data_IF_229555210754
#
_entry.id   IF_229555210754
#
_cell.length_a   1.000
_cell.length_b   1.000
_cell.length_c   1.000
_cell.angle_alpha   90.00
_cell.angle_beta   90.00
_cell.angle_gamma   90.00
#
_symmetry.space_group_name_H-M   'P 1'
#
loop_
_entity.id
_entity.type
_entity.pdbx_description
1 polymer ?
#
# COMPACT_ATOMS: atom_id res chain seq x y z
N UNK A 1 12.12 -38.39 31.13
CA UNK A 1 12.19 -39.21 30.13
C UNK A 1 11.41 -38.45 29.04
N UNK A 2 11.50 -37.61 27.26
CA UNK A 2 10.78 -37.83 26.87
C UNK A 2 9.82 -38.42 26.10
N UNK A 3 8.16 -38.25 26.51
CA UNK A 3 7.34 -39.19 26.03
C UNK A 3 6.93 -39.21 24.42
N UNK A 4 8.09 -39.57 23.49
CA UNK A 4 8.00 -39.69 21.83
C UNK A 4 6.88 -40.61 22.03
N UNK A 5 6.27 -40.29 20.76
CA UNK A 5 5.32 -40.89 20.23
C UNK A 5 5.54 -41.04 18.55
N UNK A 6 5.36 -41.93 18.16
CA UNK A 6 5.47 -42.12 16.36
C UNK A 6 4.18 -43.08 15.69
N UNK A 7 3.92 -42.37 15.33
CA UNK A 7 2.20 -42.78 14.67
C UNK A 7 2.57 -43.01 13.09
N UNK A 8 2.36 -44.96 12.71
CA UNK A 8 2.74 -45.27 11.57
C UNK A 8 1.58 -45.21 10.58
N UNK A 9 0.57 -44.77 11.39
CA UNK A 9 -0.84 -44.51 10.12
C UNK A 9 -0.88 -43.09 9.64
N UNK A 10 -0.24 -42.09 10.64
CA UNK A 10 -0.09 -40.19 9.89
C UNK A 10 -0.16 -40.49 8.75
N UNK A 11 -0.09 -39.15 7.34
CA UNK A 11 0.27 -38.76 6.06
C UNK A 11 2.18 -38.51 6.60
N UNK A 12 2.12 -37.85 7.88
CA UNK A 12 3.49 -37.32 7.85
C UNK A 12 4.79 -38.61 8.39
N UNK A 13 6.26 -38.74 7.69
CA UNK A 13 7.03 -39.34 8.10
C UNK A 13 7.48 -39.72 8.87
N UNK A 14 7.71 -41.07 9.66
CA UNK A 14 7.81 -41.44 10.91
C UNK A 14 9.35 -40.62 11.38
N UNK A 15 10.66 -40.44 10.73
CA UNK A 15 11.30 -39.58 11.09
C UNK A 15 10.89 -37.94 11.07
N UNK A 16 9.94 -37.18 10.04
CA UNK A 16 9.77 -35.77 10.54
C UNK A 16 8.80 -36.05 11.67
N UNK A 17 8.35 -36.75 12.28
CA UNK A 17 7.50 -36.80 13.62
C UNK A 17 8.44 -36.50 14.81
N UNK A 18 9.28 -37.89 14.67
CA UNK A 18 10.26 -37.40 15.36
C UNK A 18 10.91 -36.28 15.49
N UNK A 19 11.57 -35.77 14.45
CA UNK A 19 12.35 -35.20 14.31
C UNK A 19 11.50 -33.37 14.78
N UNK A 20 10.51 -33.52 14.43
CA UNK A 20 9.23 -32.42 15.10
C UNK A 20 9.08 -32.56 16.63
N UNK A 21 8.86 -33.67 17.10
CA UNK A 21 8.93 -33.76 18.33
C UNK A 21 10.26 -33.18 19.38
N UNK A 22 11.21 -33.66 18.87
CA UNK A 22 12.92 -33.70 19.73
C UNK A 22 12.82 -32.01 19.39
N UNK A 23 12.55 -31.58 18.55
CA UNK A 23 12.74 -29.62 17.98
C UNK A 23 11.93 -29.41 19.16
N UNK A 24 10.60 -29.38 18.77
CA UNK A 24 9.73 -28.92 19.93
C UNK A 24 10.15 -29.31 21.68
N UNK A 25 10.94 -30.04 22.26
CA UNK A 25 11.63 -30.50 23.20
C UNK A 25 12.41 -29.98 23.52
N UNK A 26 13.28 -29.46 22.70
CA UNK A 26 14.28 -28.89 22.46
C UNK A 26 14.27 -26.83 22.61
N UNK A 27 13.61 -26.80 22.06
CA UNK A 27 12.58 -24.96 21.92
C UNK A 27 12.27 -24.80 23.49
N UNK A 28 11.31 -25.67 23.72
CA UNK A 28 10.19 -25.92 24.85
C UNK A 28 11.51 -26.00 26.21
N UNK A 29 12.37 -25.90 26.10
CA UNK A 29 13.47 -26.25 27.07
C UNK A 29 13.44 -27.64 27.59
N UNK A 30 12.45 -28.76 27.37
CA UNK A 30 12.69 -29.88 28.00
C UNK A 30 13.96 -30.67 27.55
N UNK A 31 14.90 -30.69 26.49
CA UNK A 31 16.23 -30.80 26.20
C UNK A 31 16.75 -29.62 26.28
N UNK A 32 17.80 -29.86 27.59
CA UNK A 32 18.30 -28.93 27.48
C UNK A 32 19.83 -28.50 26.77
N UNK A 33 20.35 -27.30 26.53
CA UNK A 33 21.75 -27.41 25.39
C UNK A 33 22.91 -27.81 26.06
N UNK A 34 23.57 -28.90 25.56
CA UNK A 34 24.45 -29.68 26.12
C UNK A 34 23.52 -31.09 26.22
N UNK A 35 22.78 -31.28 26.43
CA UNK A 35 22.28 -32.44 26.82
C UNK A 35 22.33 -33.71 26.25
N UNK A 36 22.50 -34.83 26.61
CA UNK A 36 23.00 -36.16 25.92
C UNK A 36 21.68 -36.57 25.70
N UNK A 37 21.99 -36.80 23.91
CA UNK A 37 20.60 -37.90 23.36
C UNK A 37 20.91 -39.12 23.27
N UNK A 38 19.67 -40.31 23.28
CA UNK A 38 20.17 -41.62 23.20
C UNK A 38 20.99 -41.99 22.52
N UNK A 39 21.56 -42.96 22.02
CA UNK A 39 22.10 -43.74 20.87
C UNK A 39 20.81 -43.95 19.70
N UNK A 40 21.47 -44.15 18.62
CA UNK A 40 20.07 -44.35 17.73
C UNK A 40 19.66 -45.79 17.80
N UNK A 41 20.35 -46.47 18.11
CA UNK A 41 20.01 -48.07 18.50
C UNK A 41 18.26 -47.55 19.88
N UNK A 42 19.27 -47.56 20.89
CA UNK A 42 18.69 -47.43 21.92
C UNK A 42 17.27 -46.85 22.10
N UNK A 43 16.86 -45.53 20.73
CA UNK A 43 15.90 -45.04 20.90
C UNK A 43 15.24 -45.43 20.15
N UNK A 44 15.61 -45.92 18.96
CA UNK A 44 15.09 -47.18 18.03
C UNK A 44 14.22 -48.18 18.90
N UNK A 45 15.01 -48.86 19.49
CA UNK A 45 14.41 -50.35 20.41
C UNK A 45 13.35 -49.40 21.21
N UNK A 46 13.43 -48.17 21.78
CA UNK A 46 12.49 -48.05 22.92
C UNK A 46 11.17 -47.37 22.39
N UNK A 47 11.52 -46.64 20.52
CA UNK A 47 9.79 -46.62 20.07
C UNK A 47 9.64 -47.43 19.04
N UNK A 48 10.24 -48.87 19.25
CA UNK A 48 9.56 -50.01 18.53
C UNK A 48 9.68 -49.23 16.71
N UNK A 49 10.65 -48.47 16.26
CA UNK A 49 10.72 -48.45 14.58
C UNK A 49 12.16 -48.67 14.43
N UNK A 50 12.54 -48.26 13.38
CA UNK A 50 13.79 -49.04 12.33
C UNK A 50 14.60 -47.64 13.28
N UNK A 51 15.99 -48.44 12.97
CA UNK A 51 17.23 -47.52 13.62
C UNK A 51 17.37 -46.90 12.03
N UNK A 52 16.67 -46.36 11.16
CA UNK A 52 17.06 -45.61 9.97
C UNK A 52 16.17 -44.20 10.09
N UNK A 53 14.81 -44.80 10.73
CA UNK A 53 13.81 -43.78 11.15
C UNK A 53 14.65 -42.70 12.18
N UNK A 54 15.66 -43.29 13.00
CA UNK A 54 15.87 -42.40 14.00
C UNK A 54 17.28 -41.78 13.39
N UNK A 55 17.97 -42.21 12.84
CA UNK A 55 19.03 -41.70 11.80
C UNK A 55 18.39 -41.09 11.17
N UNK A 56 17.73 -40.65 10.17
CA UNK A 56 16.97 -39.83 9.54
C UNK A 56 16.84 -38.20 10.10
N UNK A 57 15.84 -38.89 11.17
CA UNK A 57 15.89 -37.97 12.39
C UNK A 57 16.41 -37.17 13.15
N UNK A 58 17.67 -37.80 13.41
CA UNK A 58 18.66 -37.15 14.31
C UNK A 58 19.76 -36.39 12.72
N UNK A 59 20.01 -36.94 11.48
CA UNK A 59 20.58 -36.25 10.25
C UNK A 59 19.92 -35.13 10.21
N UNK A 60 18.59 -35.00 9.80
CA UNK A 60 17.93 -33.97 9.97
C UNK A 60 18.19 -32.74 11.14
N UNK A 61 18.17 -33.32 12.22
CA UNK A 61 18.55 -32.16 12.94
C UNK A 61 19.73 -31.47 13.72
N UNK A 62 20.99 -32.00 13.21
CA UNK A 62 21.92 -32.28 12.61
C UNK A 62 22.14 -30.97 11.62
N UNK A 63 21.65 -31.46 10.48
CA UNK A 63 21.53 -30.07 9.45
C UNK A 63 20.95 -28.66 9.47
N UNK A 64 19.69 -28.80 10.48
CA UNK A 64 19.39 -27.62 11.28
C UNK A 64 20.02 -26.88 12.18
N UNK A 65 21.12 -27.89 13.15
CA UNK A 65 21.90 -27.05 13.76
C UNK A 65 21.58 -27.51 15.22
N UNK A 66 20.32 -28.38 15.35
CA UNK A 66 19.73 -27.93 16.97
C UNK A 66 20.61 -29.28 17.62
N UNK A 67 21.46 -30.46 16.71
CA UNK A 67 22.59 -31.41 17.41
C UNK A 67 23.58 -31.12 17.05
N UNK A 68 24.56 -31.24 18.17
CA UNK A 68 26.07 -31.59 17.69
C UNK A 68 26.73 -33.23 17.67
N UNK A 69 27.48 -33.39 17.23
CA UNK A 69 27.93 -34.20 17.54
C UNK A 69 29.55 -34.47 18.28
N UNK A 70 29.97 -34.67 19.70
CA UNK A 70 31.17 -34.71 20.09
C UNK A 70 31.96 -36.13 20.07
N UNK A 71 33.43 -35.89 19.08
CA UNK A 71 33.64 -37.01 18.91
C UNK A 71 34.58 -37.93 20.05
N UNK A 72 33.45 -39.90 19.58
CA UNK A 72 33.85 -40.13 20.29
C UNK A 72 32.65 -40.16 21.64
N UNK A 73 32.17 -39.41 21.85
CA UNK A 73 31.32 -39.55 23.43
C UNK A 73 29.09 -39.18 22.91
N UNK A 74 29.08 -38.67 21.52
CA UNK A 74 27.81 -39.38 20.84
C UNK A 74 27.18 -38.09 20.64
N UNK A 75 25.58 -38.08 20.17
CA UNK A 75 25.17 -36.47 19.62
C UNK A 75 24.50 -35.85 21.22
N UNK A 76 24.69 -34.30 21.34
CA UNK A 76 24.08 -34.06 21.88
C UNK A 76 23.41 -32.62 21.59
N UNK A 77 22.34 -31.91 22.32
CA UNK A 77 21.65 -30.92 21.64
C UNK A 77 22.64 -29.51 21.84
N UNK A 78 22.68 -28.87 20.76
CA UNK A 78 23.93 -27.95 20.17
C UNK A 78 23.61 -26.60 21.69
N UNK A 79 24.40 -26.38 21.71
CA UNK A 79 24.74 -24.38 22.46
C UNK A 79 23.99 -23.62 21.92
N UNK A 80 23.24 -22.62 22.50
CA UNK A 80 22.82 -21.66 22.27
C UNK A 80 21.28 -22.14 21.72
N UNK A 81 20.83 -22.88 21.81
CA UNK A 81 19.32 -23.22 21.31
C UNK A 81 18.44 -23.01 22.46
N UNK A 82 18.56 -21.95 22.85
CA UNK A 82 17.41 -21.16 23.92
C UNK A 82 16.25 -21.20 23.57
N UNK A 83 15.13 -21.00 24.45
CA UNK A 83 13.83 -20.98 23.68
C UNK A 83 14.19 -19.32 23.38
N UNK A 84 13.14 -19.42 22.15
CA UNK A 84 12.60 -17.81 21.86
C UNK A 84 12.57 -16.97 22.45
N UNK A 85 12.85 -15.67 22.71
CA UNK A 85 12.53 -14.36 23.24
C UNK A 85 11.49 -14.62 23.22
N UNK A 86 10.48 -14.06 23.96
CA UNK A 86 9.42 -14.07 24.35
C UNK A 86 8.85 -13.22 22.97
N UNK A 87 8.03 -12.68 22.26
CA UNK A 87 7.45 -11.82 21.18
C UNK A 87 7.17 -10.89 22.07
N UNK A 88 8.50 -9.95 21.98
CA UNK A 88 7.86 -8.41 22.40
C UNK A 88 6.58 -8.31 22.20
N UNK A 89 5.78 -6.89 22.61
CA UNK A 89 4.48 -6.57 22.62
C UNK A 89 4.15 -6.16 20.95
N UNK A 90 3.88 -7.13 20.58
CA UNK A 90 3.97 -6.68 18.64
C UNK A 90 2.62 -5.85 19.08
N UNK A 91 3.16 -4.77 18.23
CA UNK A 91 2.15 -3.52 18.00
C UNK A 91 0.87 -4.31 17.82
N UNK A 92 0.38 -4.70 18.56
CA UNK A 92 -1.24 -5.03 17.66
C UNK A 92 -1.81 -4.49 16.55
N UNK A 93 -1.45 -4.93 15.22
CA UNK A 93 -1.78 -4.06 13.89
C UNK A 93 -3.39 -4.04 14.01
N UNK A 94 -4.30 -3.26 14.37
CA UNK A 94 -5.76 -2.67 14.50
C UNK A 94 -6.11 -3.47 12.88
N UNK A 95 -6.34 -4.75 13.02
CA UNK A 95 -7.41 -5.48 12.17
C UNK A 95 -8.52 -4.41 11.78
N UNK A 96 -8.34 -3.90 10.87
CA UNK A 96 -10.04 -3.42 10.37
C UNK A 96 -10.85 -4.36 10.03
N UNK A 97 -11.95 -4.60 10.57
CA UNK A 97 -13.33 -5.37 10.18
C UNK A 97 -13.15 -5.02 8.53
N UNK A 98 -13.32 -6.23 8.57
CA UNK A 98 -13.44 -6.68 6.63
C UNK A 98 -15.04 -6.36 6.83
N UNK A 99 -15.56 -5.72 5.57
CA UNK A 99 -16.62 -5.72 5.23
C UNK A 99 -17.73 -7.13 5.07
N UNK A 100 -17.90 -7.56 5.98
CA UNK A 100 -19.19 -8.88 5.84
C UNK A 100 -19.92 -8.24 4.99
N UNK A 101 -21.05 -9.81 4.46
CA UNK A 101 -22.43 -9.55 4.32
C UNK A 101 -23.34 -8.51 4.98
N UNK A 102 -24.23 -7.75 4.02
CA UNK A 102 -24.80 -6.62 5.05
C UNK A 102 -23.90 -5.68 5.59
N UNK A 103 -23.36 -5.52 5.42
CA UNK A 103 -22.16 -4.03 5.78
C UNK A 103 -21.96 -3.10 4.85
N UNK A 104 -22.39 -2.00 4.67
CA UNK A 104 -22.00 -0.48 3.97
C UNK A 104 -20.77 -0.21 4.12
N UNK A 105 -19.93 -0.20 3.15
CA UNK A 105 -18.48 -0.09 3.65
C UNK A 105 -18.49 1.20 2.61
N UNK A 106 -19.13 2.85 3.64
CA UNK A 106 -18.70 4.22 2.84
C UNK A 106 -17.17 4.63 3.35
N UNK A 107 -15.55 3.66 3.53
CA UNK A 107 -14.50 4.15 3.76
C UNK A 107 -13.78 4.68 2.77
N UNK A 108 -12.87 5.51 2.23
CA UNK A 108 -12.45 6.02 1.17
C UNK A 108 -11.58 5.20 1.04
N UNK A 109 -10.80 5.12 -0.06
CA UNK A 109 -9.57 4.87 -1.17
C UNK A 109 -9.66 4.21 -1.81
N UNK A 110 -10.58 3.03 -1.81
CA UNK A 110 -10.99 2.32 -2.61
C UNK A 110 -11.67 3.01 -4.04
N UNK A 111 -11.76 1.94 -5.39
CA UNK A 111 -12.37 2.44 -6.40
C UNK A 111 -14.15 1.31 -6.44
N UNK A 112 -14.55 1.47 -7.37
CA UNK A 112 -15.47 0.66 -7.64
C UNK A 112 -15.33 -0.21 -9.00
N UNK A 113 -15.55 -1.94 -8.54
CA UNK A 113 -14.63 -2.67 -9.43
C UNK A 113 -15.66 -3.22 -9.97
N UNK A 114 -17.05 -3.05 -9.59
CA UNK A 114 -18.30 -3.32 -10.54
C UNK A 114 -18.37 -3.99 -11.81
N UNK A 115 -18.12 -2.81 -12.56
CA UNK A 115 -17.65 -2.76 -13.65
C UNK A 115 -16.11 -3.07 -14.63
N UNK A 116 -15.27 -3.29 -13.91
CA UNK A 116 -14.20 -4.19 -14.39
C UNK A 116 -13.97 -4.83 -15.26
N UNK A 117 -14.65 -5.81 -14.79
CA UNK A 117 -14.76 -7.77 -15.46
C UNK A 117 -15.20 -7.10 -16.57
N UNK A 118 -14.69 -7.05 -17.35
CA UNK A 118 -15.00 -7.76 -19.24
C UNK A 118 -14.69 -7.73 -20.15
N UNK A 119 -14.84 -8.48 -21.42
CA UNK A 119 -14.11 -9.15 -22.35
C UNK A 119 -12.77 -8.11 -22.80
N UNK A 120 -12.55 -7.49 -22.70
CA UNK A 120 -11.29 -6.45 -22.38
C UNK A 120 -10.21 -6.39 -21.77
N UNK A 121 -11.07 -6.29 -19.80
CA UNK A 121 -10.35 -6.82 -19.21
C UNK A 121 -9.48 -8.51 -19.40
N UNK A 122 -10.59 -9.10 -19.05
CA UNK A 122 -10.14 -10.93 -19.50
C UNK A 122 -10.02 -11.06 -20.70
N UNK A 123 -9.52 -11.20 -21.62
CA UNK A 123 -8.89 -10.72 -22.85
C UNK A 123 -7.12 -10.11 -22.56
N UNK A 124 -7.05 -8.99 -22.00
CA UNK A 124 -5.51 -8.09 -21.49
C UNK A 124 -4.90 -9.41 -20.57
N UNK A 125 -6.10 -9.65 -19.58
CA UNK A 125 -4.91 -10.34 -18.55
C UNK A 125 -4.30 -12.04 -19.35
N UNK A 126 -5.81 -12.76 -20.51
CA UNK A 126 -5.15 -14.16 -20.76
C UNK A 126 -3.66 -13.92 -21.29
N UNK A 127 -3.82 -12.64 -22.25
CA UNK A 127 -2.54 -12.65 -23.04
C UNK A 127 -1.64 -12.46 -22.59
N UNK A 128 -1.60 -11.49 -21.18
CA UNK A 128 -0.31 -11.35 -20.65
C UNK A 128 0.33 -12.50 -19.85
N UNK A 129 -0.53 -13.30 -19.61
CA UNK A 129 -0.28 -14.49 -18.71
C UNK A 129 0.28 -15.45 -19.87
N UNK A 130 0.49 -15.29 -21.03
CA UNK A 130 1.36 -15.71 -22.10
C UNK A 130 2.28 -15.62 -22.30
N UNK A 131 2.49 -14.43 -21.81
CA UNK A 131 3.91 -14.00 -22.21
C UNK A 131 5.05 -15.02 -21.66
N UNK A 132 6.04 -15.04 -22.64
CA UNK A 132 7.68 -15.63 -22.20
C UNK A 132 8.30 -15.29 -21.06
N UNK A 133 8.26 -16.20 -20.01
CA UNK A 133 9.34 -15.51 -18.67
C UNK A 133 10.28 -14.88 -19.27
N UNK A 134 10.75 -14.29 -18.34
CA UNK A 134 12.05 -13.11 -18.52
C UNK A 134 12.78 -13.50 -17.79
N UNK A 135 14.35 -13.60 -18.03
CA UNK A 135 15.37 -13.92 -16.80
C UNK A 135 16.07 -12.75 -16.34
N UNK A 136 15.77 -11.78 -17.03
CA UNK A 136 16.05 -9.90 -16.76
C UNK A 136 15.08 -9.13 -17.28
N UNK A 137 15.08 -8.30 -16.12
CA UNK A 137 13.76 -6.62 -15.80
C UNK A 137 14.60 -5.76 -16.56
N UNK A 138 14.41 -4.76 -17.09
CA UNK A 138 14.34 -3.21 -16.99
C UNK A 138 13.81 -3.03 -15.81
N UNK A 139 14.93 -1.98 -15.05
CA UNK A 139 14.45 -1.22 -13.64
C UNK A 139 13.77 -0.14 -13.94
N UNK A 140 13.40 0.14 -15.35
CA UNK A 140 12.19 1.15 -15.37
C UNK A 140 10.64 0.83 -15.65
N UNK A 141 11.05 -0.78 -15.71
CA UNK A 141 9.75 -1.62 -16.22
C UNK A 141 9.53 -1.36 -18.14
N UNK A 142 8.52 -2.21 -18.47
CA UNK A 142 8.61 -2.77 -19.48
C UNK A 142 8.64 -1.64 -20.50
N UNK A 143 9.15 -1.46 -21.87
CA UNK A 143 9.64 -0.30 -22.35
C UNK A 143 8.23 0.07 -23.20
N UNK A 144 7.34 -1.56 -23.52
CA UNK A 144 6.37 -0.89 -24.48
C UNK A 144 4.97 -0.27 -23.27
N UNK A 145 5.15 -1.02 -22.04
CA UNK A 145 4.26 -0.04 -21.38
C UNK A 145 4.67 1.65 -20.77
N UNK A 146 6.04 1.91 -20.64
CA UNK A 146 6.36 2.90 -20.56
C UNK A 146 5.79 4.06 -21.54
N UNK A 147 6.03 3.74 -23.15
CA UNK A 147 5.36 4.36 -24.02
C UNK A 147 4.06 4.44 -23.84
N UNK A 148 3.69 3.13 -23.46
CA UNK A 148 1.72 3.90 -23.24
C UNK A 148 1.75 4.60 -22.03
N UNK A 149 2.47 4.43 -21.35
CA UNK A 149 1.89 5.67 -20.29
C UNK A 149 2.32 6.77 -20.23
N UNK A 150 3.36 7.13 -20.97
CA UNK A 150 3.77 8.30 -21.06
C UNK A 150 2.65 9.09 -22.02
N UNK A 151 2.21 8.37 -23.31
CA UNK A 151 1.12 9.05 -24.32
C UNK A 151 -0.11 9.08 -23.15
N UNK A 152 -0.74 8.32 -22.40
CA UNK A 152 -1.32 8.22 -21.38
C UNK A 152 -1.62 9.17 -20.61
N UNK A 153 -0.46 9.60 -19.52
CA UNK A 153 -0.03 10.61 -18.85
C UNK A 153 0.06 12.23 -19.73
N UNK A 154 0.43 12.27 -20.67
CA UNK A 154 0.29 13.13 -21.48
C UNK A 154 -1.02 14.24 -22.31
N UNK A 155 -1.67 12.81 -22.40
CA UNK A 155 -3.04 13.00 -22.68
C UNK A 155 -3.78 13.79 -21.82
N UNK A 156 -4.04 13.06 -20.53
CA UNK A 156 -4.91 12.99 -19.55
C UNK A 156 -5.11 13.96 -18.38
N UNK A 157 -3.02 14.08 -18.27
CA UNK A 157 -2.50 15.05 -17.13
C UNK A 157 -2.05 16.31 -17.60
N UNK A 158 -1.42 16.22 -18.88
CA UNK A 158 -1.03 17.28 -19.39
C UNK A 158 0.90 16.88 -19.14
N UNK A 159 1.37 16.08 -18.73
CA UNK A 159 2.83 15.64 -18.38
C UNK A 159 3.49 14.89 -19.49
N UNK A 160 4.34 15.91 -19.92
CA UNK A 160 5.41 15.41 -21.15
C UNK A 160 6.72 15.07 -21.05
N UNK A 161 6.92 14.03 -20.83
CA UNK A 161 8.00 13.31 -19.73
C UNK A 161 9.04 12.48 -21.20
N UNK A 162 10.37 12.54 -21.54
CA UNK A 162 11.25 11.81 -21.77
C UNK A 162 10.69 10.55 -21.63
N UNK A 163 10.61 9.59 -20.25
CA UNK A 163 10.74 8.66 -19.83
C UNK A 163 9.72 8.46 -18.38
N UNK A 164 9.45 7.26 -18.95
CA UNK A 164 8.35 6.92 -17.33
C UNK A 164 9.73 5.74 -16.78
N UNK A 165 9.37 5.88 -14.79
CA UNK A 165 9.67 4.52 -14.42
C UNK A 165 8.41 4.24 -14.03
N UNK A 166 8.38 2.68 -14.25
CA UNK A 166 6.83 1.67 -13.61
C UNK A 166 7.15 1.10 -12.01
N UNK A 167 6.57 1.57 -11.33
CA UNK A 167 6.40 1.42 -9.94
C UNK A 167 5.15 0.04 -9.44
N UNK A 168 5.25 -0.09 -8.41
CA UNK A 168 4.09 -0.97 -7.55
C UNK A 168 2.90 -0.09 -7.57
N UNK A 169 2.56 0.97 -7.60
CA UNK A 169 1.75 2.07 -7.14
C UNK A 169 2.50 3.30 -6.92
N UNK A 170 1.85 4.50 -6.51
CA UNK A 170 2.15 5.49 -6.20
C UNK A 170 3.08 5.50 -5.15
N UNK A 171 2.75 4.92 -4.16
CA UNK A 171 3.16 4.95 -2.60
C UNK A 171 4.56 4.15 -2.93
N UNK A 172 4.66 3.28 -3.77
CA UNK A 172 6.21 2.26 -4.09
C UNK A 172 7.08 3.92 -4.84
N UNK A 173 6.60 4.45 -5.20
CA UNK A 173 6.92 5.87 -6.34
C UNK A 173 7.23 6.45 -5.34
N UNK A 174 6.96 7.08 -4.13
CA UNK A 174 7.31 7.77 -3.35
C UNK A 174 8.45 6.95 -2.28
N UNK A 175 8.15 5.84 -1.99
CA UNK A 175 9.44 4.78 -0.84
C UNK A 175 10.82 4.88 -1.90
N UNK A 176 11.19 4.69 -3.34
CA UNK A 176 11.92 4.83 -4.00
C UNK A 176 12.51 6.03 -4.31
N UNK A 177 12.00 7.19 -4.39
CA UNK A 177 11.47 8.72 -4.27
C UNK A 177 12.91 8.96 -2.96
N UNK A 178 11.93 8.84 -2.06
CA UNK A 178 12.73 9.13 -0.74
C UNK A 178 13.85 8.61 -0.62
N UNK A 179 14.20 7.01 -0.51
CA UNK A 179 15.28 6.15 -0.76
C UNK A 179 16.72 6.28 -1.93
N UNK A 180 16.13 7.74 -2.77
CA UNK A 180 17.27 7.98 -3.48
C UNK A 180 17.95 9.75 -3.33
N UNK A 181 16.51 10.30 -2.65
CA UNK A 181 17.10 11.73 -2.37
C UNK A 181 16.97 12.11 -0.87
N UNK A 182 16.63 11.14 -0.01
CA UNK A 182 16.58 11.78 1.71
C UNK A 182 17.91 10.83 1.87
N UNK A 183 17.76 11.60 2.96
CA UNK A 183 19.39 11.49 4.48
C UNK A 183 18.27 10.95 5.72
N UNK A 184 19.03 10.37 6.61
CA UNK A 184 18.04 10.44 7.54
C UNK A 184 18.42 11.43 8.45
N UNK A 185 17.08 12.28 8.66
CA UNK A 185 17.03 13.46 9.68
C UNK A 185 16.24 14.79 8.70
N UNK A 186 17.02 14.38 7.12
CA UNK A 186 16.22 15.19 6.45
C UNK A 186 14.73 15.37 6.33
N UNK A 187 14.19 16.96 6.72
CA UNK A 187 12.94 17.62 6.95
C UNK A 187 12.29 17.42 5.72
N UNK A 188 10.83 16.86 5.62
CA UNK A 188 10.00 16.95 4.77
C UNK A 188 8.83 17.15 5.28
N UNK A 189 8.24 18.14 4.39
CA UNK A 189 6.72 18.43 4.52
C UNK A 189 5.93 17.53 4.11
N UNK A 190 4.60 17.37 4.93
CA UNK A 190 3.25 16.71 4.41
C UNK A 190 2.28 17.45 5.15
N UNK A 191 1.39 17.50 4.08
CA UNK A 191 -0.04 18.00 4.30
C UNK A 191 -0.49 17.78 5.24
N UNK A 192 -1.11 18.74 6.36
CA UNK A 192 -1.98 18.39 7.50
C UNK A 192 -3.54 19.09 7.64
N UNK A 193 -4.64 18.12 7.62
CA UNK A 193 -4.31 16.56 7.44
C UNK A 193 -4.40 15.99 6.34
N UNK A 194 -3.48 14.93 5.99
CA UNK A 194 -3.24 14.15 4.81
C UNK A 194 -2.56 12.79 5.21
N UNK A 195 -2.46 12.62 3.46
CA UNK A 195 -2.30 10.84 3.75
C UNK A 195 -1.42 10.15 4.58
N UNK A 196 -1.97 9.42 5.32
CA UNK A 196 -1.07 9.03 6.29
C UNK A 196 -0.22 7.78 6.08
N UNK A 197 -0.33 7.02 4.68
CA UNK A 197 0.66 6.06 3.83
C UNK A 197 2.18 7.14 3.66
N UNK A 198 2.05 8.06 3.55
CA UNK A 198 3.05 8.48 2.82
C UNK A 198 4.15 9.52 4.19
N UNK A 199 2.85 9.44 4.93
CA UNK A 199 3.81 9.99 6.32
C UNK A 199 4.50 8.76 6.71
N UNK A 200 3.53 7.19 6.63
CA UNK A 200 4.70 6.06 6.88
C UNK A 200 5.84 5.82 6.41
N UNK A 201 5.99 6.31 4.95
CA UNK A 201 6.65 5.74 3.99
C UNK A 201 7.92 6.58 4.25
N UNK A 202 7.51 7.65 4.33
CA UNK A 202 8.64 9.17 4.85
C UNK A 202 9.46 8.95 5.73
N UNK A 203 8.73 8.87 7.04
CA UNK A 203 9.22 8.16 8.59
C UNK A 203 10.41 7.19 8.56
N UNK A 204 9.71 5.84 7.76
CA UNK A 204 10.52 4.91 7.67
C UNK A 204 11.76 5.05 6.80
N UNK A 205 11.81 5.87 6.08
CA UNK A 205 13.10 6.19 5.33
C UNK A 205 14.03 7.16 6.10
N UNK A 206 13.81 7.31 7.68
CA UNK A 206 14.29 8.31 8.69
C UNK A 206 13.82 9.81 8.36
N UNK A 207 12.73 9.99 7.44
CA UNK A 207 12.87 11.35 7.48
C UNK A 207 11.94 12.40 8.80
N UNK A 208 12.58 13.33 9.04
CA UNK A 208 11.51 14.26 9.70
C UNK A 208 10.65 14.91 9.24
N UNK A 209 9.56 14.55 10.02
CA UNK A 209 8.12 14.65 9.42
C UNK A 209 6.95 16.41 9.46
N UNK A 210 7.54 17.23 8.85
CA UNK A 210 7.05 18.83 9.28
C UNK A 210 5.59 18.58 8.13
N UNK A 211 4.46 19.12 9.67
CA UNK A 211 3.12 19.17 8.99
C UNK A 211 2.98 20.62 8.67
N UNK A 212 2.61 20.45 7.32
CA UNK A 212 2.22 21.64 6.11
C UNK A 212 0.74 21.83 6.56
N UNK A 213 0.34 22.98 6.44
CA UNK A 213 -1.33 23.26 6.66
C UNK A 213 -1.91 23.32 5.43
N UNK A 214 -3.40 22.93 5.85
CA UNK A 214 -4.20 23.15 4.42
C UNK A 214 -5.38 23.46 4.47
N UNK A 215 -5.89 24.31 3.49
CA UNK A 215 -7.35 24.65 3.84
C UNK A 215 -8.58 24.25 2.90
N UNK A 216 -9.27 24.86 2.56
CA UNK A 216 -10.40 24.74 1.37
C UNK A 216 -9.83 24.62 0.09
N UNK A 217 -8.71 25.16 -0.13
CA UNK A 217 -7.60 25.45 -1.59
C UNK A 217 -6.43 24.39 -1.84
N UNK A 218 -6.12 23.30 -1.17
CA UNK A 218 -5.11 22.35 -0.60
C UNK A 218 -4.27 23.01 0.36
N UNK A 219 -2.75 22.79 0.28
CA UNK A 219 -1.54 23.51 0.41
C UNK A 219 -2.26 24.86 0.75
N UNK A 220 -1.20 25.28 2.45
CA UNK A 220 -0.95 26.53 1.77
C UNK A 220 0.29 26.94 2.20
N UNK A 221 0.77 27.84 0.93
CA UNK A 221 1.91 27.38 0.42
C UNK A 221 3.14 28.52 1.63
N UNK A 222 2.14 29.27 1.83
CA UNK A 222 3.01 30.50 2.67
C UNK A 222 3.40 29.94 4.16
N UNK A 223 2.79 29.06 4.39
CA UNK A 223 3.31 28.30 5.68
C UNK A 223 4.50 27.35 5.67
N UNK A 224 5.28 27.06 4.18
CA UNK A 224 6.12 25.79 4.42
C UNK A 224 7.84 26.82 4.76
N UNK A 225 8.07 25.71 5.54
CA UNK A 225 9.74 26.11 5.90
C UNK A 225 10.59 26.26 4.74
N UNK A 226 11.63 26.88 4.82
CA UNK A 226 12.51 27.41 3.56
C UNK A 226 13.68 25.98 3.95
N UNK A 227 13.52 25.49 4.66
CA UNK A 227 14.63 24.34 4.58
C UNK A 227 14.23 22.64 4.93
N UNK A 228 13.00 22.51 3.59
CA UNK A 228 12.83 21.50 3.62
C UNK A 228 13.28 20.87 2.31
N UNK A 229 13.63 19.58 2.41
CA UNK A 229 14.54 18.84 1.26
C UNK A 229 13.46 18.21 0.50
N UNK A 230 12.26 18.27 0.91
CA UNK A 230 11.00 17.75 -0.25
C UNK A 230 9.22 17.95 0.62
N UNK A 231 8.61 18.02 -0.21
CA UNK A 231 6.71 18.30 0.02
C UNK A 231 6.28 17.03 -0.65
N UNK A 232 5.43 16.43 0.31
CA UNK A 232 4.26 15.74 -0.68
C UNK A 232 2.97 16.87 -0.47
N UNK A 233 2.91 16.44 -1.92
CA UNK A 233 1.15 17.21 -1.67
C UNK A 233 0.77 16.14 -2.59
N UNK A 234 -0.89 16.85 -2.92
CA UNK A 234 -2.01 16.31 -3.89
C UNK A 234 -2.71 17.10 -4.23
N UNK A 235 -1.96 17.93 -5.16
CA UNK A 235 -2.41 19.51 -5.25
C UNK A 235 -3.84 19.27 -6.80
N UNK A 236 -4.08 18.16 -7.27
CA UNK A 236 -4.95 17.98 -7.77
C UNK A 236 -7.01 17.55 -7.33
N UNK A 237 -6.26 16.95 -6.20
CA UNK A 237 -7.08 16.68 -5.33
C UNK A 237 -6.74 16.56 -3.65
N UNK A 238 -7.02 17.15 -3.13
CA UNK A 238 -6.40 17.66 -1.35
C UNK A 238 -6.85 16.34 -0.58
N UNK A 239 -5.94 15.32 -0.29
CA UNK A 239 -6.51 14.13 0.40
C UNK A 239 -6.24 14.32 2.10
N UNK A 240 -7.22 14.52 2.86
CA UNK A 240 -8.57 13.74 2.77
C UNK A 240 -9.82 15.28 2.65
N UNK A 241 -9.12 16.31 2.60
CA UNK A 241 -10.33 17.70 2.13
C UNK A 241 -10.77 18.14 1.00
N UNK A 242 -10.44 17.08 -0.22
CA UNK A 242 -10.69 17.85 -1.72
C UNK A 242 -10.75 19.02 -1.84
N UNK A 243 -9.92 20.02 -1.85
CA UNK A 243 -9.74 21.05 -2.05
C UNK A 243 -8.51 20.74 -3.66
N UNK A 244 -8.66 21.74 -4.47
CA UNK A 244 -8.00 21.82 -5.59
C UNK A 244 -6.78 23.11 -5.50
N UNK A 245 -5.67 22.72 -5.63
CA UNK A 245 -4.64 24.05 -5.62
C UNK A 245 -4.45 24.66 -6.71
N UNK A 246 -5.04 25.87 -6.27
CA UNK A 246 -5.26 26.92 -7.96
C UNK A 246 -3.60 27.74 -8.21
N UNK A 247 -4.21 27.88 -9.62
CA UNK A 247 -2.52 28.38 -10.54
C UNK A 247 -1.93 29.72 -9.10
N UNK A 248 -2.79 30.69 -8.45
CA UNK A 248 -1.53 31.13 -7.76
C UNK A 248 -0.41 30.39 -6.66
N UNK A 249 -1.18 29.70 -6.27
CA UNK A 249 -0.62 28.73 -5.25
C UNK A 249 0.25 27.63 -5.83
N UNK A 250 -0.31 27.13 -7.24
CA UNK A 250 0.96 26.52 -7.56
C UNK A 250 2.01 27.28 -8.14
N UNK A 251 1.85 28.08 -8.54
CA UNK A 251 2.94 28.69 -9.37
C UNK A 251 4.24 29.77 -8.06
N UNK A 252 3.45 29.79 -6.67
CA UNK A 252 4.39 30.21 -5.62
C UNK A 252 4.68 28.87 -4.83
N UNK A 253 4.31 27.37 -4.87
CA UNK A 253 4.80 26.27 -4.80
C UNK A 253 5.82 26.14 -5.13
N UNK A 254 5.71 26.28 -6.81
CA UNK A 254 7.15 25.86 -8.09
C UNK A 254 7.96 27.27 -7.27
N UNK A 255 7.55 28.60 -7.42
CA UNK A 255 8.72 29.43 -6.97
C UNK A 255 9.81 29.16 -5.69
N UNK A 256 8.89 28.52 -4.76
CA UNK A 256 9.33 28.13 -3.68
C UNK A 256 10.27 27.08 -3.45
N UNK A 257 10.08 26.39 -4.03
CA UNK A 257 10.77 24.47 -4.83
C UNK A 257 11.68 25.69 -5.28
N UNK A 258 12.22 25.91 -6.10
CA UNK A 258 13.40 26.72 -7.14
C UNK A 258 14.21 27.58 -6.07
N UNK A 259 13.82 28.18 -4.79
CA UNK A 259 14.28 28.81 -4.48
C UNK A 259 14.77 28.37 -2.96
N UNK A 260 14.23 27.54 -2.46
CA UNK A 260 15.19 26.19 -1.83
C UNK A 260 15.90 25.63 -1.99
N UNK A 261 15.84 25.06 -2.95
CA UNK A 261 16.16 23.51 -4.16
C UNK A 261 15.36 22.26 -3.72
N UNK A 262 14.54 22.63 -2.79
CA UNK A 262 13.73 21.53 -2.47
C UNK A 262 12.99 20.81 -3.68
N UNK A 263 12.63 19.66 -3.36
CA UNK A 263 11.63 18.75 -4.54
C UNK A 263 10.01 18.82 -4.37
N UNK A 264 9.39 18.88 -4.75
CA UNK A 264 7.45 18.47 -5.11
C UNK A 264 7.51 16.97 -5.24
N UNK A 265 7.53 16.53 -4.55
CA UNK A 265 6.63 15.30 -4.81
C UNK A 265 4.90 14.84 -5.15
N UNK A 266 4.46 15.27 -5.84
CA UNK A 266 2.75 15.52 -6.94
C UNK A 266 2.14 14.07 -6.63
N UNK A 267 1.32 13.32 -6.00
CA UNK A 267 0.66 12.28 -5.96
C UNK A 267 -0.40 12.66 -6.27
N UNK A 268 -0.63 12.30 -7.48
CA UNK A 268 -1.78 12.34 -8.59
C UNK A 268 -2.46 11.21 -8.42
N UNK A 269 -3.34 11.13 -7.44
CA UNK A 269 -4.21 9.36 -7.79
C UNK A 269 -5.67 9.26 -8.07
N UNK A 270 -6.07 9.89 -7.99
CA UNK A 270 -7.53 10.51 -8.42
C UNK A 270 -8.01 11.65 -9.47
N UNK A 271 -7.13 11.86 -9.96
CA UNK A 271 -7.06 13.58 -11.13
C UNK A 271 -8.17 13.46 -11.90
N UNK A 272 -8.19 12.02 -12.37
CA UNK A 272 -8.91 11.62 -13.48
C UNK A 272 -10.32 11.89 -13.54
N UNK A 273 -10.47 11.90 -12.02
CA UNK A 273 -12.15 11.89 -11.67
C UNK A 273 -12.54 13.18 -11.36
N UNK A 274 -13.12 13.82 -12.25
CA UNK A 274 -13.26 15.48 -12.15
C UNK A 274 -14.73 15.29 -12.74
N UNK A 275 -15.80 16.36 -12.08
CA UNK A 275 -17.50 16.47 -12.60
C UNK A 275 -17.76 17.60 -13.26
N UNK A 276 -17.55 18.22 -13.04
CA UNK A 276 -17.38 19.61 -13.73
C UNK A 276 -16.98 20.25 -14.83
N UNK A 277 -15.71 19.89 -14.94
CA UNK A 277 -14.67 20.15 -15.89
C UNK A 277 -13.86 19.23 -16.43
N UNK A 278 -13.57 19.31 -17.73
CA UNK A 278 -12.25 18.63 -17.59
C UNK A 278 -11.22 18.16 -16.86
N UNK A 279 -10.81 17.14 -16.68
CA UNK A 279 -9.46 16.60 -15.19
C UNK A 279 -8.53 17.91 -16.01
N UNK A 280 -7.81 18.78 -14.60
CA UNK A 280 -6.66 19.40 -14.48
C UNK A 280 -5.32 19.17 -14.66
N UNK A 281 -4.81 19.54 -15.38
CA UNK A 281 -3.14 19.31 -15.57
C UNK A 281 -2.39 19.22 -14.62
N UNK A 282 -1.67 18.39 -14.49
CA UNK A 282 -1.03 18.03 -13.40
C UNK A 282 0.43 19.21 -13.24
N UNK A 283 0.98 19.43 -11.90
CA UNK A 283 1.69 20.75 -11.17
C UNK A 283 2.58 20.31 -12.26
N UNK A 284 3.40 18.61 -12.56
CA UNK A 284 4.63 18.84 -13.31
C UNK A 284 4.73 19.50 -14.69
N UNK A 285 3.41 19.48 -15.14
CA UNK A 285 3.43 20.12 -16.54
C UNK A 285 3.94 21.58 -16.44
N UNK A 286 3.77 22.27 -15.38
CA UNK A 286 4.44 23.86 -15.29
C UNK A 286 5.87 23.86 -14.57
N UNK A 287 6.44 22.59 -14.31
CA UNK A 287 7.75 22.83 -14.12
C UNK A 287 8.48 21.43 -13.64
N UNK A 288 8.86 20.96 -14.86
CA UNK A 288 9.12 19.16 -15.04
C UNK A 288 10.71 19.27 -14.00
N UNK A 289 11.26 20.54 -13.15
CA UNK A 289 12.82 20.35 -13.00
C UNK A 289 12.63 19.99 -11.42
N UNK A 290 11.71 20.50 -11.30
CA UNK A 290 11.10 20.43 -8.95
C UNK A 290 10.17 19.86 -8.88
N UNK A 291 9.68 19.37 -9.95
CA UNK A 291 8.32 18.52 -9.72
C UNK A 291 8.24 17.08 -9.71
N UNK A 292 8.14 16.11 -9.01
CA UNK A 292 8.04 14.25 -9.61
C UNK A 292 6.45 13.98 -9.25
N UNK A 293 6.13 13.60 -10.25
CA UNK A 293 4.73 13.18 -10.47
C UNK A 293 4.67 11.59 -10.18
N UNK A 294 3.77 11.50 -9.19
CA UNK A 294 3.29 9.90 -8.77
C UNK A 294 2.15 9.36 -9.41
N UNK A 295 2.22 8.85 -10.42
CA UNK A 295 0.78 8.16 -10.69
C UNK A 295 0.09 6.66 -9.97
N UNK A 296 -0.81 5.88 -10.35
CA UNK A 296 -1.89 4.89 -9.95
C UNK A 296 -2.67 4.48 -10.40
N UNK A 297 -2.78 2.71 -10.56
CA UNK A 297 -3.58 2.13 -11.13
C UNK A 297 -4.87 2.42 -10.01
N UNK A 298 -4.43 2.31 -8.72
CA UNK A 298 -5.44 1.70 -8.06
C UNK A 298 -6.54 2.44 -7.64
N UNK A 299 -6.51 4.02 -8.17
CA UNK A 299 -7.67 4.71 -7.94
C UNK A 299 -8.79 4.60 -9.67
N UNK A 300 -8.02 4.04 -10.34
CA UNK A 300 -8.30 4.38 -12.21
C UNK A 300 -9.17 2.81 -12.65
N UNK A 301 -8.35 2.01 -11.85
CA UNK A 301 -9.33 -0.28 -12.31
C UNK A 301 -9.27 -0.63 -11.11
N UNK A 302 -8.31 -1.16 -10.21
CA UNK A 302 -8.29 -1.76 -9.18
C UNK A 302 -6.75 -1.81 -8.48
N UNK A 303 -6.56 -1.86 -7.22
CA UNK A 303 -5.00 -2.03 -6.16
C UNK A 303 -5.04 -3.62 -6.78
N UNK A 304 -5.78 -4.19 -7.35
CA UNK A 304 -5.23 -5.66 -7.76
C UNK A 304 -3.98 -5.60 -8.80
N UNK A 305 -4.37 -4.63 -10.04
CA UNK A 305 -3.38 -4.18 -10.75
C UNK A 305 -2.21 -4.26 -9.80
N UNK A 306 -1.31 -3.19 -9.07
CA UNK A 306 -0.44 -3.26 -8.46
C UNK A 306 0.46 -2.53 -9.07
N UNK A 307 0.21 -1.91 -10.34
CA UNK A 307 1.12 -0.66 -11.23
C UNK A 307 0.73 0.55 -11.03
N UNK A 308 1.64 1.04 -10.62
CA UNK A 308 2.06 2.76 -10.48
C UNK A 308 2.98 3.36 -11.91
N UNK A 309 3.54 5.08 -11.40
CA UNK A 309 4.62 5.51 -12.31
C UNK A 309 5.05 6.53 -11.45
N UNK A 310 6.17 7.03 -11.66
CA UNK A 310 7.06 7.82 -11.29
C UNK A 310 7.86 9.01 -12.63
N UNK A 311 7.60 9.54 -12.84
CA UNK A 311 7.74 10.84 -14.10
C UNK A 311 8.55 12.06 -13.41
N UNK A 312 9.84 12.02 -13.57
CA UNK A 312 10.64 13.39 -13.25
C UNK A 312 11.90 13.77 -14.12
N UNK A 313 12.60 14.69 -13.94
CA UNK A 313 13.89 15.01 -14.49
C UNK A 313 15.05 13.39 -14.96
N UNK A 314 15.46 13.00 -16.13
CA UNK A 314 15.78 12.16 -16.20
C UNK A 314 17.26 11.96 -15.64
N UNK A 315 17.85 12.53 -14.83
CA UNK A 315 19.02 12.53 -14.47
C UNK A 315 18.62 11.70 -12.69
N UNK A 316 17.29 12.31 -12.25
CA UNK A 316 16.70 11.49 -11.29
C UNK A 316 15.63 10.22 -11.28
N UNK A 317 15.09 10.04 -12.65
CA UNK A 317 14.56 8.65 -13.07
C UNK A 317 15.40 8.01 -12.91
N UNK A 318 16.56 7.87 -13.47
CA UNK A 318 17.98 7.19 -13.98
C UNK A 318 18.50 7.01 -12.44
N UNK A 319 18.56 7.75 -11.55
CA UNK A 319 18.81 7.63 -10.17
C UNK A 319 18.25 6.63 -9.30
N UNK A 320 16.70 7.26 -9.43
CA UNK A 320 15.51 6.54 -8.91
C UNK A 320 15.72 4.91 -9.34
N UNK A 321 15.98 4.40 -10.65
CA UNK A 321 16.37 3.05 -11.27
C UNK A 321 16.96 2.32 -11.04
N UNK A 322 18.53 3.47 -10.45
CA UNK A 322 19.85 2.60 -9.97
C UNK A 322 19.24 2.03 -8.92
N UNK A 323 18.52 3.04 -7.62
CA UNK A 323 18.78 2.34 -6.36
C UNK A 323 17.61 1.76 -6.09
N UNK A 324 16.54 0.94 -7.39
CA UNK A 324 15.68 0.07 -7.06
C UNK A 324 16.22 -0.73 -7.41
N UNK A 325 17.11 -0.69 -8.98
CA UNK A 325 18.42 -2.40 -8.65
C UNK A 325 18.55 -2.56 -7.46
N UNK A 326 19.43 -2.01 -6.46
CA UNK A 326 20.31 -2.29 -5.59
C UNK A 326 19.24 -2.43 -4.51
N UNK A 327 18.00 -2.07 -4.38
CA UNK A 327 17.05 -2.81 -3.22
C UNK A 327 16.45 -4.40 -3.65
N UNK A 328 16.72 -4.23 -4.79
CA UNK A 328 16.37 -5.94 -5.93
C UNK A 328 14.29 -5.60 -5.77
N UNK A 329 13.89 -4.12 -5.95
CA UNK A 329 12.67 -4.27 -6.30
C UNK A 329 12.14 -4.23 -7.38
N UNK A 330 10.72 -5.03 -7.49
CA UNK A 330 10.26 -5.13 -9.32
C UNK A 330 9.10 -4.82 -8.81
N UNK A 331 8.69 -4.25 -10.48
CA UNK A 331 7.23 -4.43 -10.83
C UNK A 331 6.61 -5.94 -11.69
N UNK A 332 5.83 -6.80 -11.04
CA UNK A 332 5.42 -8.27 -11.59
C UNK A 332 4.91 -7.73 -12.78
N UNK A 333 6.01 -8.55 -13.71
CA UNK A 333 5.54 -8.00 -15.55
C UNK A 333 4.10 -8.43 -16.05
N UNK A 334 3.53 -9.63 -15.17
CA UNK A 334 1.75 -9.80 -16.15
C UNK A 334 1.05 -8.57 -15.94
N UNK A 335 1.32 -8.19 -14.72
CA UNK A 335 -0.09 -6.58 -14.49
C UNK A 335 0.84 -5.50 -15.74
N UNK A 336 2.04 -5.26 -15.63
CA UNK A 336 2.75 -4.36 -16.72
C UNK A 336 2.18 -4.71 -18.48
N UNK A 337 2.47 -6.11 -18.67
CA UNK A 337 1.82 -6.37 -19.72
C UNK A 337 0.34 -6.22 -20.15
N UNK A 338 -0.95 -6.88 -19.06
CA UNK A 338 -1.95 -6.45 -19.18
C UNK A 338 -2.39 -4.74 -19.04
N UNK A 339 -1.75 -4.43 -18.53
CA UNK A 339 -1.96 -2.70 -18.22
C UNK A 339 -1.71 -1.96 -19.73
N UNK A 340 -0.10 -2.59 -20.65
CA UNK A 340 0.10 -2.09 -21.43
C UNK A 340 -0.81 -2.16 -22.85
N UNK A 341 -1.60 -3.62 -22.61
CA UNK A 341 -2.50 -4.36 -23.50
C UNK A 341 -3.98 -3.09 -23.49
N UNK A 342 -4.41 -3.01 -22.26
CA UNK A 342 -5.31 -2.34 -22.10
C UNK A 342 -4.88 -0.80 -22.42
N UNK A 343 -4.37 0.36 -21.84
CA UNK A 343 -3.71 1.25 -22.42
C UNK A 343 -3.53 1.34 -24.17
N UNK A 344 -3.05 0.82 -24.57
CA UNK A 344 -2.85 0.83 -26.20
C UNK A 344 -4.08 0.52 -26.88
N UNK A 345 -5.27 -0.10 -26.77
CA UNK A 345 -6.25 -0.41 -27.03
C UNK A 345 -7.28 0.79 -26.59
N UNK A 346 -6.93 1.45 -25.72
CA UNK A 346 -7.67 2.86 -24.89
C UNK A 346 -8.71 1.94 -24.32
N UNK A 347 -8.95 0.58 -23.99
CA UNK A 347 -9.58 0.12 -23.12
C UNK A 347 -9.59 1.15 -21.45
N UNK A 348 -8.71 1.69 -21.17
CA UNK A 348 -8.50 2.42 -19.95
C UNK A 348 -9.14 3.57 -19.67
N UNK A 349 -9.25 4.36 -21.34
CA UNK A 349 -9.71 5.39 -21.42
C UNK A 349 -11.31 5.39 -21.35
N UNK A 350 -11.60 4.79 -21.95
CA UNK A 350 -13.03 4.10 -21.75
C UNK A 350 -13.65 3.88 -20.60
N UNK A 351 -12.74 2.99 -19.93
CA UNK A 351 -13.39 2.47 -18.31
C UNK A 351 -13.31 3.93 -17.76
N UNK A 352 -11.91 4.78 -17.86
CA UNK A 352 -11.92 5.87 -17.24
C UNK A 352 -13.62 7.07 -17.33
N UNK A 353 -13.84 7.30 -18.63
CA UNK A 353 -15.25 7.76 -19.10
C UNK A 353 -16.23 7.43 -18.58
N UNK A 354 -16.59 6.09 -18.49
CA UNK A 354 -17.72 5.58 -17.68
C UNK A 354 -17.70 5.32 -16.43
N UNK A 355 -16.54 5.87 -15.87
CA UNK A 355 -16.15 5.36 -14.52
C UNK A 355 -16.10 6.96 -13.78
N UNK A 356 -16.17 8.20 -14.90
CA UNK A 356 -16.58 9.45 -14.56
C UNK A 356 -17.88 9.55 -14.21
N UNK A 357 -19.03 9.33 -15.04
CA UNK A 357 -20.34 9.52 -15.02
C UNK A 357 -20.75 8.69 -13.63
N UNK A 358 -20.36 7.25 -14.05
CA UNK A 358 -20.48 6.55 -12.53
C UNK A 358 -20.55 7.40 -10.87
N UNK A 359 -18.85 7.91 -11.03
CA UNK A 359 -18.95 8.49 -9.53
C UNK A 359 -19.59 9.85 -9.45
N UNK A 360 -19.69 10.71 -10.45
CA UNK A 360 -20.74 11.94 -10.48
C UNK A 360 -21.76 11.34 -10.19
N UNK A 361 -22.92 10.34 -10.09
CA UNK A 361 -23.96 9.56 -10.10
C UNK A 361 -23.95 9.21 -8.51
N UNK A 362 -22.66 8.41 -7.82
CA UNK A 362 -22.67 8.05 -7.00
C UNK A 362 -22.06 9.45 -5.52
N UNK A 363 -21.83 10.43 -6.27
CA UNK A 363 -21.38 12.02 -5.48
C UNK A 363 -22.53 12.68 -5.07
N UNK A 364 -23.61 12.76 -6.54
CA UNK A 364 -25.00 13.14 -6.08
C UNK A 364 -25.85 12.40 -4.95
N UNK A 365 -26.36 11.09 -5.33
CA UNK A 365 -26.29 10.28 -4.38
C UNK A 365 -25.96 10.60 -2.72
N UNK A 366 -24.45 10.83 -2.67
CA UNK A 366 -24.44 11.17 -1.11
C UNK A 366 -24.50 12.81 -0.80
N UNK A 367 -24.37 13.33 -1.84
CA UNK A 367 -24.66 14.87 -1.81
C UNK A 367 -25.89 14.96 -1.40
N UNK A 368 -26.80 14.63 -2.21
CA UNK A 368 -27.95 14.63 -1.95
C UNK A 368 -28.78 13.89 -0.21
N UNK A 369 -27.89 12.69 -0.11
CA UNK A 369 -28.61 12.17 1.27
C UNK A 369 -27.70 12.90 2.66
N UNK A 370 -26.97 13.88 2.37
CA UNK A 370 -26.26 14.51 3.59
C UNK A 370 -26.80 15.95 3.23
N UNK A 371 -27.98 16.28 2.70
CA UNK A 371 -28.19 17.74 2.81
C UNK A 371 -28.46 18.12 3.88
N UNK A 372 -28.29 19.58 4.32
CA UNK A 372 -28.17 20.47 5.25
C UNK A 372 -27.07 19.86 6.11
N UNK A 373 -26.01 19.42 5.73
CA UNK A 373 -24.75 19.17 6.74
C UNK A 373 -24.16 19.97 5.61
N UNK A 374 -22.72 20.52 6.51
CA UNK A 374 -21.26 20.90 5.67
C UNK A 374 -20.48 20.22 5.30
N UNK A 375 -20.49 20.09 3.99
CA UNK A 375 -19.50 19.12 3.30
C UNK A 375 -18.89 19.87 2.71
N UNK A 376 -17.51 19.37 2.66
CA UNK A 376 -16.30 19.96 2.18
C UNK A 376 -15.56 18.97 1.01
N UNK A 377 -14.67 19.57 -0.41
CA UNK A 377 -14.05 18.65 -0.58
C UNK A 377 -15.18 18.96 -2.30
N UNK A 378 -14.21 19.18 -3.37
CA UNK A 378 -14.10 19.79 -4.59
C UNK A 378 -15.47 18.57 -5.35
N UNK A 379 -16.13 19.72 -6.97
CA UNK A 379 -16.57 18.17 -7.59
C UNK A 379 -15.85 17.62 -8.54
N UNK A 380 -15.00 16.59 -7.38
CA UNK A 380 -14.06 15.61 -8.07
C UNK A 380 -13.60 14.65 -6.97
N UNK A 381 -12.98 13.55 -7.48
CA UNK A 381 -12.82 12.49 -6.50
C UNK A 381 -13.41 11.43 -6.41
N UNK A 382 -12.90 10.53 -5.41
CA UNK A 382 -14.14 9.54 -4.94
C UNK A 382 -14.23 9.47 -3.50
N UNK A 383 -14.32 10.55 -3.69
CA UNK A 383 -14.46 11.03 -1.50
C UNK A 383 -14.85 12.22 -1.23
N UNK A 384 -15.75 12.80 -0.15
CA UNK A 384 -15.90 13.93 0.16
C UNK A 384 -15.63 13.81 1.71
N UNK A 385 -15.48 14.99 2.90
CA UNK A 385 -15.61 15.19 4.16
C UNK A 385 -16.94 15.71 4.54
N UNK A 386 -17.41 15.55 5.45
CA UNK A 386 -18.51 16.08 5.96
C UNK A 386 -18.08 16.47 7.77
N UNK A 387 -18.41 17.48 7.97
CA UNK A 387 -18.01 18.51 9.64
C UNK A 387 -19.37 17.77 10.05
N UNK A 388 -18.72 16.98 11.48
CA UNK A 388 -19.94 16.31 11.92
C UNK A 388 -18.78 16.37 13.66
N UNK A 389 -19.35 17.55 14.40
CA UNK A 389 -18.71 17.11 15.75
C UNK A 389 -19.59 15.88 16.68
N UNK A 390 -17.77 15.26 17.08
CA UNK A 390 -18.00 14.17 18.09
C UNK A 390 -17.66 12.91 16.71
N UNK A 391 -17.26 13.22 15.89
CA UNK A 391 -16.86 12.28 14.60
C UNK A 391 -16.88 10.87 15.22
N UNK A 392 -15.89 10.57 15.87
CA UNK A 392 -15.31 9.77 16.43
C UNK A 392 -16.93 8.47 17.61
N UNK A 393 -17.36 9.25 17.73
CA UNK A 393 -18.75 8.49 18.25
C UNK A 393 -19.57 7.92 17.12
N UNK A 394 -20.20 9.01 16.65
CA UNK A 394 -20.44 8.75 14.94
C UNK A 394 -20.26 7.66 14.48
N UNK A 395 -19.24 7.77 14.15
CA UNK A 395 -18.24 6.50 13.27
C UNK A 395 -18.70 5.10 13.85
N UNK A 396 -18.26 5.12 15.42
CA UNK A 396 -18.45 3.85 16.37
C UNK A 396 -20.43 3.50 16.32
N UNK A 397 -21.01 4.27 16.26
CA UNK A 397 -22.41 4.16 16.54
C UNK A 397 -22.83 3.64 15.31
N UNK A 398 -22.46 4.38 14.17
CA UNK A 398 -22.75 4.03 12.68
C UNK A 398 -22.01 2.23 12.28
N UNK A 399 -20.81 2.39 12.89
CA UNK A 399 -20.65 0.51 12.77
C UNK A 399 -20.86 -0.23 13.55
N UNK A 400 -21.70 -0.28 14.81
CA UNK A 400 -22.47 -0.59 15.19
C UNK A 400 -23.91 -1.10 14.55
N UNK A 401 -24.72 -0.28 13.64
CA UNK A 401 -25.54 -0.58 12.54
C UNK A 401 -25.08 -1.17 11.42
N UNK A 402 -23.77 -1.63 11.21
CA UNK A 402 -23.47 -2.09 10.03
C UNK A 402 -22.97 -0.87 9.03
N UNK A 403 -22.69 0.26 9.55
CA UNK A 403 -22.04 1.12 8.59
C UNK A 403 -20.61 1.50 8.73
N UNK A 404 -19.66 1.42 7.82
CA UNK A 404 -18.39 1.52 8.01
C UNK A 404 -18.14 2.98 7.72
N UNK A 405 -17.37 4.12 8.16
CA UNK A 405 -16.95 5.05 7.89
C UNK A 405 -15.48 5.25 8.43
N UNK A 406 -14.66 6.26 7.56
CA UNK A 406 -13.33 6.97 8.62
C UNK A 406 -14.00 8.18 8.89
N UNK A 407 -12.64 8.38 10.45
CA UNK A 407 -12.85 9.34 11.30
C UNK A 407 -11.93 10.43 10.30
N UNK A 408 -12.38 12.00 10.09
CA UNK A 408 -11.14 13.27 9.37
C UNK A 408 -10.00 12.63 10.48
N UNK A 409 -9.58 12.42 11.83
CA UNK A 409 -9.24 12.49 12.77
C UNK A 409 -7.60 11.68 12.71
N UNK A 410 -8.26 10.60 11.71
CA UNK A 410 -6.94 9.66 11.37
C UNK A 410 -5.92 9.98 10.37
N UNK A 411 -6.62 11.42 9.79
CA UNK A 411 -5.28 11.87 8.62
C UNK A 411 -4.58 13.28 9.17
N UNK A 412 -4.81 13.44 10.52
CA UNK A 412 -4.09 13.99 11.14
C UNK A 412 -2.61 13.43 11.79
N UNK A 413 -1.29 13.98 11.71
CA UNK A 413 -0.09 13.36 12.20
C UNK A 413 -0.23 13.94 13.95
N UNK A 414 -0.40 15.20 14.45
CA UNK A 414 -0.97 15.45 15.87
C UNK A 414 -2.41 15.32 16.51
N UNK A 415 -2.64 16.74 17.14
CA UNK A 415 -4.07 16.22 17.36
C UNK A 415 -5.19 16.89 16.34
N UNK A 416 -5.99 16.29 16.18
CA UNK A 416 -7.13 16.88 15.64
C UNK A 416 -7.16 18.26 15.40
N UNK A 417 -6.97 19.14 14.68
CA UNK A 417 -7.53 20.68 14.50
C UNK A 417 -8.92 20.96 13.59
N UNK A 418 -9.83 19.35 13.35
CA UNK A 418 -11.39 19.51 13.23
C UNK A 418 -12.00 18.07 13.18
N UNK A 419 -13.30 18.19 13.13
CA UNK A 419 -13.70 17.08 13.36
C UNK A 419 -15.12 16.79 12.19
N UNK A 420 -14.53 15.73 11.68
CA UNK A 420 -15.21 15.32 10.27
C UNK A 420 -15.44 13.76 10.06
N UNK A 421 -16.08 13.13 9.00
CA UNK A 421 -16.13 11.68 8.55
C UNK A 421 -16.02 11.85 7.28
N UNK A 422 -15.21 11.21 6.46
CA UNK A 422 -14.35 10.76 5.23
C UNK A 422 -15.46 9.46 4.69
N UNK A 423 -16.16 10.11 3.58
CA UNK A 423 -17.01 9.18 2.72
C UNK A 423 -16.61 9.35 1.40
N UNK A 424 -15.96 7.49 1.34
CA UNK A 424 -16.07 7.18 0.19
C UNK A 424 -17.33 6.53 -0.30
N UNK A 425 -17.05 6.70 -2.04
CA UNK A 425 -18.56 6.14 -2.66
C UNK A 425 -17.62 5.18 -4.06
N UNK A 426 -16.56 4.51 -3.38
CA UNK A 426 -16.21 3.64 -4.25
C UNK A 426 -16.90 2.38 -4.11
N UNK A 427 -16.39 1.69 -2.52
CA UNK A 427 -16.93 0.78 -2.30
C UNK A 427 -18.50 -0.20 -2.34
N UNK A 428 -19.48 0.78 -2.36
CA UNK A 428 -21.07 0.45 -1.93
C UNK A 428 -21.60 -0.27 -3.46
N UNK A 429 -22.31 -0.81 -3.09
CA UNK A 429 -22.65 -1.91 -4.70
C UNK A 429 -23.46 -0.68 -5.64
N UNK A 430 -24.12 0.40 -4.88
CA UNK A 430 -24.37 1.45 -6.29
C UNK A 430 -25.06 2.48 -5.16
N UNK A 431 -25.88 3.50 -5.59
CA UNK A 431 -26.08 4.66 -5.30
C UNK A 431 -27.63 4.31 -4.03
N UNK A 432 -27.84 3.56 -4.02
CA UNK A 432 -29.14 3.07 -2.94
C UNK A 432 -28.26 2.88 -1.87
N UNK A 433 -27.46 1.87 -1.72
CA UNK A 433 -26.67 1.23 -0.66
C UNK A 433 -26.18 2.78 -0.03
N UNK A 434 -25.65 3.36 -0.76
CA UNK A 434 -25.05 4.95 -0.29
C UNK A 434 -25.86 5.39 0.28
N UNK A 435 -27.05 5.82 -0.54
CA UNK A 435 -28.24 6.53 0.22
C UNK A 435 -28.69 5.74 1.37
N UNK A 436 -28.78 4.79 1.58
CA UNK A 436 -29.20 3.47 2.97
C UNK A 436 -27.77 4.06 3.78
N UNK A 437 -26.91 4.29 3.81
CA UNK A 437 -25.39 4.01 4.59
C UNK A 437 -25.58 5.72 5.30
N UNK A 438 -25.53 6.93 3.97
CA UNK A 438 -25.39 8.23 4.46
C UNK A 438 -26.88 8.55 5.50
N UNK A 439 -28.27 8.05 5.16
CA UNK A 439 -29.57 8.09 6.26
C UNK A 439 -28.93 7.68 7.89
N UNK A 440 -28.11 6.51 8.21
CA UNK A 440 -27.73 6.50 9.02
C UNK A 440 -26.94 7.24 9.81
N UNK A 441 -26.10 7.75 9.06
CA UNK A 441 -24.91 8.58 9.51
C UNK A 441 -26.29 10.09 9.66
N UNK A 442 -27.02 10.13 8.73
CA UNK A 442 -27.56 11.48 9.14
C UNK A 442 -28.35 11.57 10.37
N UNK A 443 -28.98 10.32 10.99
CA UNK A 443 -29.97 10.25 11.82
C UNK A 443 -28.98 10.26 13.56
N UNK A 444 -27.47 9.64 12.96
CA UNK A 444 -26.63 10.38 14.52
C UNK A 444 -25.83 11.15 14.59
N UNK A 445 -26.37 12.17 13.69
CA UNK A 445 -25.29 13.40 13.46
C UNK A 445 -26.26 15.06 14.15
#
# INVERSE_FOLDING_TARGET
LLPLVVDRDADESMHAQLAGQLRGAMRDGRLAAGERLPATRALAARLGVSRTVVTEAYEQLYAEGWLEGRHGSGTYVAEGVTADPEPGPGGAGVVEPEGGQGVIDLRPGLPWVGALDTPAWRRAWRLASGATPRWRQDPHGLPGLRAALAGHVRRNRGVSCQDVLVTRGATNGLDLLAATVLAPGDRVGVEEPGYRRARAVLAGRGAELVPCPVDEHGLVVEALPDDLRLVYTTPSHQYPMGGVLPVPRRRALLAWARRTGALIAEDDYDGEFRYDVAPLPALYGLDPEVVVYLGTTAKILTIDMGVGWLVGRPDLVAAVARRRAELNDRTPVVPQEALRLLLERGDVDRHVRRMSREYARRRAAVVGALDGLRLRGDTAGLHLVVDVPGAADVARRAAARGVLVETLARHFAGPPAASGLVIGYGTAAGPAELREGCAVLRELV
#
